data_IF_398930097244
#
_entry.id   IF_398930097244
#
_cell.length_a   1.000
_cell.length_b   1.000
_cell.length_c   1.000
_cell.angle_alpha   90.00
_cell.angle_beta   90.00
_cell.angle_gamma   90.00
#
_symmetry.space_group_name_H-M   'P 1'
#
loop_
_entity.id
_entity.type
_entity.pdbx_description
1 polymer ?
#
# COMPACT_ATOMS: atom_id res chain seq x y z
N UNK A 1 -15.19 -7.15 -10.24
CA UNK A 1 -15.59 -7.68 -8.34
C UNK A 1 -15.15 -6.12 -7.84
N UNK A 2 -16.69 -5.78 -7.51
CA UNK A 2 -16.64 -4.41 -6.57
C UNK A 2 -15.49 -4.36 -5.39
N UNK A 3 -14.61 -3.49 -5.47
CA UNK A 3 -13.37 -3.23 -4.58
C UNK A 3 -14.03 -2.60 -3.15
N UNK A 4 -13.65 -3.48 -2.33
CA UNK A 4 -14.66 -3.31 -1.08
C UNK A 4 -14.01 -2.07 -0.36
N UNK A 5 -14.45 -0.53 -0.28
CA UNK A 5 -13.43 -0.32 0.45
C UNK A 5 -12.88 -0.45 1.41
N UNK A 6 -11.62 0.29 1.66
CA UNK A 6 -10.99 -0.09 3.01
C UNK A 6 -11.24 0.33 4.13
N UNK A 7 -11.20 -1.04 4.99
CA UNK A 7 -11.54 -0.34 6.75
C UNK A 7 -10.64 -0.82 7.63
N UNK A 8 -10.91 -0.70 9.24
CA UNK A 8 -9.92 -0.17 9.87
C UNK A 8 -9.54 -1.93 10.59
N UNK A 9 -10.77 -2.55 10.14
CA UNK A 9 -10.27 -4.24 10.21
C UNK A 9 -9.12 -4.76 9.40
N UNK A 10 -8.89 -4.02 8.40
CA UNK A 10 -8.38 -5.11 7.81
C UNK A 10 -6.90 -4.63 7.77
N UNK A 11 -6.39 -3.78 9.19
CA UNK A 11 -5.40 -3.37 9.48
C UNK A 11 -4.58 -3.46 11.28
N UNK A 12 -5.99 -4.33 11.50
CA UNK A 12 -6.44 -3.83 12.83
C UNK A 12 -4.82 -4.92 13.69
N UNK A 13 -4.91 -5.82 13.30
CA UNK A 13 -3.28 -6.88 12.98
C UNK A 13 -2.08 -6.49 12.56
N UNK A 14 -1.92 -4.94 12.11
CA UNK A 14 -0.51 -5.26 11.81
C UNK A 14 0.35 -4.86 12.52
N UNK A 15 1.42 -5.15 12.67
CA UNK A 15 2.40 -5.09 14.03
C UNK A 15 3.82 -4.09 13.66
N UNK A 16 3.95 -3.62 12.19
CA UNK A 16 4.86 -3.36 11.57
C UNK A 16 4.47 -2.83 10.13
N UNK A 17 4.80 -1.87 9.39
CA UNK A 17 5.49 -1.60 8.20
C UNK A 17 6.64 -1.87 7.72
N UNK A 18 7.15 -2.41 7.18
CA UNK A 18 8.66 -2.45 6.34
C UNK A 18 8.53 -2.13 5.11
N UNK A 19 9.45 -0.89 5.57
CA UNK A 19 9.72 -0.34 3.63
C UNK A 19 11.36 -0.64 3.56
N UNK A 20 11.24 -1.21 2.26
CA UNK A 20 12.42 -1.95 1.31
C UNK A 20 13.13 -1.10 1.15
N UNK A 21 12.79 0.57 1.00
CA UNK A 21 13.69 1.53 0.47
C UNK A 21 13.29 2.69 1.26
N UNK A 22 13.68 3.92 1.06
CA UNK A 22 14.10 5.24 1.42
C UNK A 22 12.39 5.83 0.12
N UNK A 23 11.65 5.94 1.26
CA UNK A 23 10.24 6.65 1.00
C UNK A 23 10.06 7.98 0.55
N UNK A 24 10.73 8.78 1.55
CA UNK A 24 10.72 10.35 1.64
C UNK A 24 10.63 10.54 0.47
N UNK A 25 11.47 10.76 -0.72
CA UNK A 25 10.97 11.17 -2.24
C UNK A 25 9.77 10.42 -2.81
N UNK A 26 9.36 9.44 -2.28
CA UNK A 26 8.29 8.29 -2.97
C UNK A 26 6.94 9.32 -2.91
N UNK A 27 6.28 9.74 -4.03
CA UNK A 27 5.04 10.44 -3.89
C UNK A 27 4.44 9.91 -3.64
N UNK A 28 3.96 8.72 -3.78
CA UNK A 28 2.59 7.75 -2.99
C UNK A 28 3.21 6.15 -3.74
N UNK A 29 2.49 5.46 -3.25
CA UNK A 29 3.37 3.93 -3.43
C UNK A 29 1.37 3.50 -3.80
N UNK A 30 1.52 2.86 -4.47
CA UNK A 30 0.05 1.52 -4.85
C UNK A 30 0.31 0.70 -3.60
N UNK A 31 -0.95 0.40 -2.84
CA UNK A 31 -1.79 -0.41 -1.94
C UNK A 31 -2.40 -1.35 -2.63
N UNK A 32 -2.02 -2.84 -1.81
CA UNK A 32 -3.13 -3.85 -1.86
C UNK A 32 -2.82 -4.78 -0.93
N UNK A 33 -3.66 -5.27 -0.79
CA UNK A 33 -3.37 -6.78 0.37
C UNK A 33 -3.64 -7.73 -0.14
N UNK A 34 -2.29 -8.53 -0.14
CA UNK A 34 -2.04 -9.71 -0.55
C UNK A 34 -3.34 -11.25 0.68
N UNK A 35 -3.81 -11.42 -0.39
CA UNK A 35 -4.71 -12.41 0.33
C UNK A 35 -4.37 -13.80 0.95
N UNK A 36 -3.42 -14.04 0.17
CA UNK A 36 -2.72 -15.63 0.42
C UNK A 36 -1.16 -15.89 0.81
N UNK A 37 -0.80 -14.67 1.29
CA UNK A 37 0.49 -14.73 2.52
C UNK A 37 0.36 -16.13 3.20
N UNK A 38 1.75 -16.34 2.71
CA UNK A 38 2.03 -17.82 3.72
C UNK A 38 2.27 -17.91 5.38
N UNK A 39 2.90 -16.46 5.29
CA UNK A 39 3.42 -15.99 6.60
C UNK A 39 3.16 -14.97 7.20
N UNK A 40 3.27 -14.91 8.63
CA UNK A 40 2.35 -13.10 9.14
C UNK A 40 3.26 -12.21 9.00
N UNK A 41 5.03 -13.22 9.24
CA UNK A 41 6.26 -11.84 8.60
C UNK A 41 6.74 -12.14 7.90
N UNK A 42 8.12 -11.24 7.60
CA UNK A 42 9.23 -11.49 6.36
C UNK A 42 8.34 -11.27 4.85
N UNK A 43 9.45 -11.08 4.21
CA UNK A 43 9.16 -10.52 2.91
C UNK A 43 8.27 -11.48 1.89
N UNK A 44 7.43 -11.22 1.10
CA UNK A 44 6.58 -11.89 0.37
C UNK A 44 7.32 -11.83 -0.60
N UNK A 45 6.68 -12.86 -1.70
CA UNK A 45 7.28 -13.39 -2.59
C UNK A 45 6.35 -12.34 -3.88
N UNK A 46 6.85 -11.74 -4.55
CA UNK A 46 6.41 -10.97 -5.59
C UNK A 46 7.12 -10.85 -6.99
N UNK A 47 7.17 -11.09 -8.03
CA UNK A 47 7.60 -10.91 -9.05
C UNK A 47 7.12 -9.84 -9.96
N UNK A 48 5.79 -9.22 -9.50
CA UNK A 48 5.14 -8.22 -11.16
C UNK A 48 5.57 -7.03 -11.10
N UNK A 49 6.13 -6.29 -9.95
CA UNK A 49 6.32 -4.89 -9.63
C UNK A 49 7.44 -4.67 -8.73
N UNK A 50 7.74 -3.67 -8.83
CA UNK A 50 8.84 -3.21 -8.05
C UNK A 50 8.06 -3.39 -6.25
N UNK A 51 8.52 -3.96 -5.52
CA UNK A 51 8.21 -3.68 -3.97
C UNK A 51 8.83 -2.74 -3.45
N UNK A 52 8.08 -2.08 -2.27
CA UNK A 52 8.83 -0.41 -1.69
C UNK A 52 8.34 -1.25 -0.24
N UNK A 53 7.44 -1.54 0.02
CA UNK A 53 7.33 -2.49 1.32
C UNK A 53 6.19 -2.77 1.55
N UNK A 54 6.19 -3.67 2.85
CA UNK A 54 4.98 -4.78 2.99
C UNK A 54 4.83 -4.43 4.61
N UNK A 55 3.38 -5.13 4.69
CA UNK A 55 2.86 -5.53 6.32
C UNK A 55 3.19 -6.62 7.28
N UNK A 56 3.63 -6.42 8.29
CA UNK A 56 3.95 -7.79 9.15
C UNK A 56 2.61 -7.56 10.15
N UNK A 57 2.66 -9.07 10.57
CA UNK A 57 1.19 -8.88 11.53
C UNK A 57 1.95 -9.89 13.05
N UNK A 58 0.74 -9.16 13.63
CA UNK A 58 0.91 -9.99 15.11
C UNK A 58 0.81 -11.29 15.18
N UNK A 59 1.90 -12.03 15.93
CA UNK A 59 1.56 -13.80 16.29
C UNK A 59 0.21 -13.94 15.95
N UNK A 60 -1.01 -13.13 16.63
CA UNK A 60 -2.64 -13.72 17.22
C UNK A 60 -3.02 -13.45 15.91
N UNK A 61 -2.85 -12.76 14.67
CA UNK A 61 -3.42 -12.19 13.89
C UNK A 61 -4.30 -13.31 12.87
N UNK A 62 -5.71 -13.21 12.37
CA UNK A 62 -6.21 -14.42 11.71
C UNK A 62 -5.89 -14.93 10.45
N UNK A 63 -5.96 -15.82 10.78
CA UNK A 63 -5.90 -16.21 9.25
C UNK A 63 -7.09 -16.24 8.02
N UNK A 64 -7.64 -15.88 6.98
CA UNK A 64 -8.65 -15.48 6.13
C UNK A 64 -8.94 -17.24 5.73
N UNK A 65 -7.96 -18.13 5.88
CA UNK A 65 -8.52 -19.60 4.86
C UNK A 65 -7.35 -20.39 6.04
N UNK A 66 -7.31 -21.71 6.23
CA UNK A 66 -6.01 -22.36 6.48
C UNK A 66 -4.72 -21.95 6.38
N UNK A 67 -4.02 -21.11 7.09
CA UNK A 67 -2.64 -21.41 6.92
C UNK A 67 -2.46 -20.03 6.11
N UNK A 68 -3.41 -18.96 6.07
CA UNK A 68 -3.44 -17.71 4.92
C UNK A 68 -3.68 -16.57 5.72
N UNK A 69 -3.09 -15.60 5.55
CA UNK A 69 -3.38 -14.17 6.07
C UNK A 69 -3.41 -13.07 4.79
N UNK A 70 -4.11 -11.91 5.43
CA UNK A 70 -4.37 -10.72 4.74
C UNK A 70 -3.07 -9.69 4.85
N UNK A 71 -2.05 -9.11 3.89
CA UNK A 71 -1.06 -8.72 4.13
C UNK A 71 -0.97 -7.29 3.34
N UNK A 72 -1.10 -6.17 3.86
CA UNK A 72 -0.37 -5.27 2.79
C UNK A 72 0.40 -5.13 2.37
N UNK A 73 0.72 -5.00 1.09
CA UNK A 73 2.28 -4.40 -0.22
C UNK A 73 2.09 -3.37 -0.45
N UNK A 74 3.25 -2.64 -0.93
CA UNK A 74 3.48 -1.40 -1.52
C UNK A 74 4.26 -1.17 -2.74
N UNK A 75 3.91 -1.17 -3.60
CA UNK A 75 4.31 -1.56 -4.95
C UNK A 75 4.72 -0.25 -5.78
N UNK A 76 5.35 0.02 -6.71
CA UNK A 76 5.23 1.08 -7.93
C UNK A 76 5.10 0.08 -9.27
N UNK A 77 4.66 0.55 -10.20
CA UNK A 77 4.51 0.02 -11.25
C UNK A 77 5.62 1.09 -12.25
N UNK A 78 6.08 0.93 -13.48
CA UNK A 78 6.68 1.74 -14.30
C UNK A 78 6.50 3.00 -15.07
N UNK A 79 5.28 2.60 -15.25
CA UNK A 79 4.49 4.02 -15.85
C UNK A 79 4.35 4.75 -14.54
N UNK A 80 4.48 4.45 -13.40
CA UNK A 80 4.36 5.69 -12.07
C UNK A 80 4.85 6.52 -12.24
N UNK A 81 4.34 7.81 -11.56
CA UNK A 81 5.15 9.25 -11.15
C UNK A 81 6.25 9.06 -10.52
N UNK A 82 7.09 8.01 -9.54
CA UNK A 82 8.17 8.16 -9.37
C UNK A 82 9.60 7.99 -10.31
N UNK A 83 8.94 6.85 -11.59
CA UNK A 83 9.77 6.69 -12.72
C UNK A 83 9.33 8.34 -13.79
N UNK A 84 8.33 8.34 -13.95
CA UNK A 84 7.52 8.88 -15.36
C UNK A 84 7.37 9.72 -14.58
N UNK A 85 7.40 10.90 -14.36
CA UNK A 85 7.42 12.28 -14.23
C UNK A 85 6.64 13.12 -14.61
N UNK A 86 6.50 12.92 -16.26
CA UNK A 86 5.25 13.74 -17.56
C UNK A 86 4.26 12.47 -17.88
N UNK A 87 4.48 11.47 -17.33
CA UNK A 87 3.70 10.81 -17.60
C UNK A 87 2.26 10.85 -17.24
N UNK A 88 1.12 9.42 -17.40
CA UNK A 88 0.02 10.18 -16.90
C UNK A 88 -0.58 10.39 -15.32
N UNK A 89 0.26 9.98 -14.71
CA UNK A 89 0.29 10.65 -13.37
C UNK A 89 0.82 11.93 -12.45
N UNK A 90 0.99 12.62 -14.24
CA UNK A 90 1.87 13.88 -13.97
C UNK A 90 1.40 14.80 -12.90
N UNK A 91 -0.13 15.18 -12.49
CA UNK A 91 -1.08 15.88 -11.76
C UNK A 91 -2.12 14.61 -10.75
N UNK A 92 -2.42 13.51 -11.38
CA UNK A 92 -3.04 13.28 -10.28
C UNK A 92 -2.32 12.07 -9.09
N UNK A 93 -2.99 10.63 -9.37
CA UNK A 93 -2.44 9.43 -8.80
C UNK A 93 -3.15 8.14 -9.18
N UNK A 94 -3.12 7.06 -8.99
CA UNK A 94 -4.10 6.06 -9.21
C UNK A 94 -4.72 6.04 -8.33
N UNK A 95 -5.97 5.37 -8.25
CA UNK A 95 -6.91 5.07 -7.39
C UNK A 95 -6.34 4.46 -5.89
N UNK A 96 -5.80 3.77 -5.87
CA UNK A 96 -5.38 2.33 -4.76
C UNK A 96 -3.87 3.43 -4.37
N UNK A 97 -3.61 4.39 -4.72
CA UNK A 97 -2.33 4.93 -4.31
C UNK A 97 -2.45 6.22 -3.20
N UNK A 98 -1.67 5.75 -2.15
CA UNK A 98 -1.30 5.87 -0.69
C UNK A 98 -0.43 6.88 -0.53
N UNK A 99 0.07 7.96 0.42
CA UNK A 99 0.80 8.62 0.53
C UNK A 99 1.94 7.62 1.63
N UNK A 100 3.10 7.12 1.58
CA UNK A 100 3.86 6.36 2.34
C UNK A 100 3.93 6.95 3.62
N UNK A 101 4.10 8.25 3.42
CA UNK A 101 4.51 8.99 4.85
C UNK A 101 3.26 8.69 5.90
N UNK A 102 2.04 8.60 5.58
CA UNK A 102 0.88 8.71 5.74
C UNK A 102 0.26 6.52 6.57
N UNK A 103 1.05 6.18 5.99
CA UNK A 103 1.17 4.76 6.14
C UNK A 103 1.73 4.45 7.38
N UNK A 104 1.17 3.56 8.70
CA UNK A 104 1.67 3.29 9.78
C UNK A 104 0.68 1.64 9.98
N UNK A 105 1.68 0.78 10.85
CA UNK A 105 0.77 -0.10 11.56
C UNK A 105 -0.61 0.02 12.15
N UNK A 106 -1.62 -0.34 11.76
CA UNK A 106 -3.03 -0.41 12.32
C UNK A 106 -4.00 1.31 11.77
N UNK A 107 -2.96 1.72 10.56
CA UNK A 107 -3.26 3.31 10.01
C UNK A 107 -3.54 2.43 8.99
N UNK A 108 -4.68 2.93 8.38
CA UNK A 108 -4.63 3.25 6.56
C UNK A 108 -4.39 4.34 6.14
N UNK A 109 -3.48 4.06 5.01
CA UNK A 109 -2.91 5.70 4.16
C UNK A 109 -3.91 6.45 3.78
N UNK A 110 -3.26 7.38 3.85
CA UNK A 110 -4.29 8.22 2.74
C UNK A 110 -3.84 9.12 1.52
N UNK A 111 -4.04 9.43 0.66
CA UNK A 111 -4.05 10.25 -0.65
C UNK A 111 -4.24 11.68 0.24
N UNK A 112 -2.95 12.46 -0.05
CA UNK A 112 -2.93 13.79 0.26
C UNK A 112 -2.78 13.90 -0.84
N UNK A 113 -2.53 15.92 -0.99
CA UNK A 113 -2.01 16.68 -1.85
C UNK A 113 -0.74 16.49 -2.53
N UNK A 114 0.39 15.76 -1.81
CA UNK A 114 1.60 15.62 -2.14
C UNK A 114 1.26 13.80 -3.42
N UNK A 115 1.12 12.86 -2.59
CA UNK A 115 0.22 12.28 -3.63
C UNK A 115 -0.18 12.16 -5.06
N UNK A 116 -1.12 13.14 -4.62
CA UNK A 116 -2.04 13.66 -5.96
C UNK A 116 -0.81 14.88 -6.67
N UNK A 117 -0.04 15.18 -6.24
CA UNK A 117 0.36 15.60 -7.05
C UNK A 117 -0.01 17.73 -7.13
N UNK A 118 -0.96 17.87 -6.21
CA UNK A 118 -1.90 19.27 -6.86
C UNK A 118 -2.85 19.28 -5.76
N UNK A 119 -3.89 20.13 -6.12
CA UNK A 119 -5.16 20.16 -4.86
C UNK A 119 -5.54 18.76 -5.03
N UNK A 120 -6.29 18.24 -3.61
CA UNK A 120 -6.65 16.87 -3.89
C UNK A 120 -8.86 17.08 -4.07
N UNK A 121 -9.15 16.63 -4.81
CA UNK A 121 -10.34 16.68 -5.09
C UNK A 121 -11.09 16.50 -3.94
N UNK A 122 -12.57 17.08 -3.55
CA UNK A 122 -13.81 16.70 -2.46
C UNK A 122 -13.99 15.06 -2.42
N UNK A 123 -13.88 14.45 -3.89
CA UNK A 123 -14.23 12.90 -4.03
C UNK A 123 -14.09 11.71 -4.11
N UNK A 124 -12.24 12.28 -3.62
CA UNK A 124 -11.16 10.98 -3.62
C UNK A 124 -11.26 10.82 -2.75
N UNK A 125 -11.63 9.30 -1.73
CA UNK A 125 -11.90 8.78 -0.80
C UNK A 125 -11.53 7.30 -1.45
#
# INVERSE_FOLDING_TARGET
MSEKARSLSDVEFESNIVWLEDITNIPYVREHFEQVARKRKGKLKYDRHHIIGYSELESDAPSRMPGCFSRRVFWLADHDRFYEKEGVYKVSCPMEAVDPLTVKAKILGKKTERAWNGTLPKDVY
#
